data_IF_174591367875
#
_entry.id   IF_174591367875
#
_cell.length_a   1.000
_cell.length_b   1.000
_cell.length_c   1.000
_cell.angle_alpha   90.00
_cell.angle_beta   90.00
_cell.angle_gamma   90.00
#
_symmetry.space_group_name_H-M   'P 1'
#
loop_
_entity.id
_entity.type
_entity.pdbx_description
1 polymer ?
#
# COMPACT_ATOMS: atom_id res chain seq x y z
N UNK A 1 -22.17 18.36 10.11
CA UNK A 1 -20.76 18.30 10.21
C UNK A 1 -20.42 18.38 8.29
N UNK A 2 -19.36 18.93 8.32
CA UNK A 2 -19.21 18.64 6.62
C UNK A 2 -17.34 18.58 6.29
N UNK A 3 -17.12 17.80 5.49
CA UNK A 3 -15.89 18.21 5.08
C UNK A 3 -15.45 18.40 3.64
N UNK A 4 -14.65 19.78 3.41
CA UNK A 4 -14.71 20.15 2.13
C UNK A 4 -13.18 20.23 1.57
N UNK A 5 -13.31 20.33 0.06
CA UNK A 5 -11.95 20.18 -0.80
C UNK A 5 -12.61 21.84 -1.63
N UNK A 6 -11.93 23.01 -0.97
CA UNK A 6 -12.46 24.56 -1.36
C UNK A 6 -13.78 24.93 -0.82
N UNK A 7 -14.51 24.73 -1.97
CA UNK A 7 -15.98 24.65 -1.82
C UNK A 7 -16.81 23.72 -1.70
N UNK A 8 -15.92 22.77 -2.55
CA UNK A 8 -17.14 22.15 -2.62
C UNK A 8 -16.59 20.20 -1.54
N UNK A 9 -18.04 19.88 -1.58
CA UNK A 9 -18.55 18.90 -0.25
C UNK A 9 -18.13 17.75 -0.72
N UNK A 10 -17.15 17.08 -0.14
CA UNK A 10 -16.81 15.23 -0.07
C UNK A 10 -17.75 14.73 0.95
N UNK A 11 -18.17 13.65 -0.06
CA UNK A 11 -19.33 12.44 0.32
C UNK A 11 -18.23 12.28 1.25
N UNK A 12 -19.19 11.78 2.81
CA UNK A 12 -18.59 11.23 4.09
C UNK A 12 -19.71 10.77 4.50
N UNK A 13 -19.52 9.77 5.83
CA UNK A 13 -20.83 9.46 6.80
C UNK A 13 -20.23 10.02 8.38
N UNK A 14 -21.23 10.58 9.26
CA UNK A 14 -20.39 11.24 10.63
C UNK A 14 -21.53 10.57 11.90
N UNK A 15 -20.59 10.01 12.38
CA UNK A 15 -20.77 8.99 13.42
C UNK A 15 -20.55 10.05 15.07
N UNK A 16 -21.11 10.21 15.75
CA UNK A 16 -20.67 10.60 16.80
C UNK A 16 -21.18 10.08 18.33
N UNK A 17 -20.28 10.18 19.33
CA UNK A 17 -20.14 9.34 20.06
C UNK A 17 -20.45 9.89 21.55
N UNK A 18 -21.26 9.91 21.95
CA UNK A 18 -21.86 10.17 23.30
C UNK A 18 -20.78 10.28 24.77
N UNK A 19 -20.63 9.02 24.82
CA UNK A 19 -19.45 9.10 25.54
C UNK A 19 -17.97 9.63 25.77
N UNK A 20 -17.78 9.67 24.44
CA UNK A 20 -16.47 10.13 24.47
C UNK A 20 -16.76 11.49 23.85
N UNK A 21 -17.72 12.22 23.51
CA UNK A 21 -18.03 13.41 22.90
C UNK A 21 -17.20 13.92 21.61
N UNK A 22 -17.23 12.77 20.74
CA UNK A 22 -16.51 12.77 19.82
C UNK A 22 -17.30 12.93 18.34
N UNK A 23 -16.98 13.53 17.05
CA UNK A 23 -17.47 13.01 15.94
C UNK A 23 -16.57 12.83 15.42
N UNK A 24 -16.83 11.42 14.46
CA UNK A 24 -15.65 11.03 13.80
C UNK A 24 -16.52 10.87 12.15
N UNK A 25 -15.68 11.24 11.16
CA UNK A 25 -16.02 11.82 10.39
C UNK A 25 -15.28 10.84 9.12
N UNK A 26 -16.03 9.92 8.55
CA UNK A 26 -15.43 8.80 7.45
C UNK A 26 -15.71 9.04 5.65
N UNK A 27 -14.76 9.65 5.00
CA UNK A 27 -14.90 9.79 4.08
C UNK A 27 -15.30 8.66 2.66
N UNK A 28 -16.46 8.84 2.07
CA UNK A 28 -16.74 7.84 1.16
C UNK A 28 -15.26 7.33 0.27
N UNK A 29 -14.56 8.49 -0.09
CA UNK A 29 -13.33 7.46 -1.00
C UNK A 29 -12.73 8.57 -0.04
N UNK A 30 -11.28 7.81 -0.84
CA UNK A 30 -9.85 8.34 0.02
C UNK A 30 -9.02 9.49 -0.53
N UNK A 31 -8.81 10.10 0.60
CA UNK A 31 -8.93 11.67 0.34
C UNK A 31 -7.93 11.97 -0.74
N UNK A 32 -7.51 13.13 -1.46
CA UNK A 32 -6.61 13.11 -2.53
C UNK A 32 -4.77 13.56 -1.70
N UNK A 33 -3.83 13.17 -2.34
CA UNK A 33 -2.72 13.54 -1.32
C UNK A 33 -2.23 15.18 -1.76
N UNK A 34 -1.62 15.59 -0.98
CA UNK A 34 -1.15 16.84 -0.58
C UNK A 34 -2.16 18.14 -1.30
N UNK A 35 -3.11 17.84 -0.25
CA UNK A 35 -4.62 18.62 -0.32
C UNK A 35 -4.64 18.65 0.95
N UNK A 36 -5.45 20.33 1.00
CA UNK A 36 -5.82 20.83 1.98
C UNK A 36 -7.50 20.98 2.25
N UNK A 37 -8.11 20.42 3.68
CA UNK A 37 -9.33 19.86 3.12
C UNK A 37 -9.96 20.72 4.88
N UNK A 38 -11.08 20.89 4.72
CA UNK A 38 -11.83 21.48 5.82
C UNK A 38 -12.64 21.04 6.24
N UNK A 39 -13.03 21.06 7.64
CA UNK A 39 -14.21 20.48 8.53
C UNK A 39 -14.53 21.66 8.92
N UNK A 40 -16.22 21.59 8.24
CA UNK A 40 -17.10 22.74 8.84
C UNK A 40 -18.11 22.32 9.87
N UNK A 41 -18.12 22.91 11.31
CA UNK A 41 -19.28 22.63 11.64
C UNK A 41 -20.53 23.76 11.72
N UNK A 42 -21.28 23.19 11.28
CA UNK A 42 -22.30 24.22 10.99
C UNK A 42 -23.18 24.84 12.00
N UNK A 43 -23.03 26.07 12.26
CA UNK A 43 -23.73 27.25 13.11
C UNK A 43 -25.12 27.41 12.85
N UNK A 44 -25.70 28.23 13.50
CA UNK A 44 -26.85 28.80 13.08
C UNK A 44 -28.32 28.20 12.87
N UNK A 45 -29.04 28.70 12.68
CA UNK A 45 -30.84 28.18 13.34
C UNK A 45 -30.82 27.01 12.78
N UNK A 46 -30.07 26.49 11.70
CA UNK A 46 -29.81 25.50 10.87
C UNK A 46 -28.96 24.24 11.09
N UNK A 47 -27.97 25.00 12.01
CA UNK A 47 -26.30 23.51 12.76
C UNK A 47 -26.67 23.12 13.60
N UNK A 48 -25.88 22.36 13.95
CA UNK A 48 -25.72 22.05 14.97
C UNK A 48 -26.54 22.24 16.68
N UNK A 49 -27.29 21.75 17.34
CA UNK A 49 -27.92 21.88 18.44
C UNK A 49 -26.92 21.38 19.42
N UNK A 50 -26.55 21.76 21.17
CA UNK A 50 -26.91 20.68 22.47
C UNK A 50 -28.12 20.34 22.86
N UNK A 51 -28.15 19.18 23.30
CA UNK A 51 -29.26 18.31 23.84
C UNK A 51 -30.40 19.08 24.80
N UNK A 52 -30.01 20.52 24.78
CA UNK A 52 -31.00 21.69 25.32
C UNK A 52 -31.95 22.12 24.21
N UNK A 53 -31.69 21.78 22.95
CA UNK A 53 -31.85 22.69 21.62
C UNK A 53 -31.20 23.96 21.58
N UNK A 54 -30.12 24.34 21.82
CA UNK A 54 -29.20 25.81 21.74
C UNK A 54 -28.45 25.48 20.74
N UNK A 55 -28.59 26.14 19.39
CA UNK A 55 -27.81 26.07 18.44
C UNK A 55 -26.29 26.37 18.84
N UNK A 56 -25.30 26.25 17.77
CA UNK A 56 -24.00 26.57 17.73
C UNK A 56 -24.28 28.05 17.06
N UNK A 57 -23.75 29.14 17.87
CA UNK A 57 -23.98 30.43 16.96
C UNK A 57 -23.41 30.80 15.70
N UNK A 58 -22.37 29.96 15.47
CA UNK A 58 -21.36 30.44 14.36
C UNK A 58 -20.79 29.29 13.60
N UNK A 59 -20.79 29.23 12.70
CA UNK A 59 -19.96 27.45 11.49
C UNK A 59 -18.55 27.85 12.16
N UNK A 60 -18.21 26.67 13.22
CA UNK A 60 -16.77 26.63 13.35
C UNK A 60 -15.92 25.67 12.06
N UNK A 61 -14.73 25.96 11.57
CA UNK A 61 -13.80 25.16 11.03
C UNK A 61 -13.08 25.11 11.37
N UNK A 62 -12.05 23.98 11.12
CA UNK A 62 -10.59 23.44 10.95
C UNK A 62 -10.57 22.92 9.54
N UNK A 63 -8.71 23.27 9.47
CA UNK A 63 -8.41 22.53 8.26
C UNK A 63 -7.31 21.98 8.69
N UNK A 64 -6.96 20.60 7.78
CA UNK A 64 -5.52 19.67 7.66
C UNK A 64 -5.64 19.54 6.19
N UNK A 65 -3.82 19.16 6.29
CA UNK A 65 -3.32 18.48 5.12
C UNK A 65 -3.11 17.38 4.50
N UNK A 66 -3.45 16.56 3.70
CA UNK A 66 -2.99 14.78 3.74
C UNK A 66 -1.81 15.71 3.14
N UNK A 67 -0.47 14.59 3.67
CA UNK A 67 0.94 14.29 3.22
C UNK A 67 0.84 14.02 2.12
N UNK A 68 2.24 14.31 1.11
CA UNK A 68 2.60 13.46 -0.04
C UNK A 68 2.49 12.55 0.24
N UNK A 69 2.26 11.24 -0.73
CA UNK A 69 2.78 10.26 -0.24
C UNK A 69 3.93 9.54 -1.12
N UNK A 70 5.02 9.84 -0.17
CA UNK A 70 6.51 9.50 -0.65
C UNK A 70 6.36 8.05 -0.72
N UNK A 71 6.25 7.30 -1.69
CA UNK A 71 6.77 5.99 -1.96
C UNK A 71 7.79 5.79 -2.43
N UNK A 72 8.49 5.69 -1.26
CA UNK A 72 10.07 5.19 -1.14
C UNK A 72 10.00 3.82 -1.73
N UNK A 73 10.20 3.46 -2.66
CA UNK A 73 10.27 1.93 -3.40
C UNK A 73 12.25 1.48 -3.11
N UNK A 74 11.67 0.66 -2.55
CA UNK A 74 13.36 -0.19 -1.94
C UNK A 74 13.35 -1.75 -2.41
N UNK A 75 14.49 -2.25 -2.69
CA UNK A 75 14.41 -3.56 -3.20
C UNK A 75 15.79 -4.15 -2.18
N UNK A 76 15.69 -5.60 -2.28
CA UNK A 76 16.70 -6.40 -1.09
C UNK A 76 17.88 -6.29 -1.67
N UNK A 77 18.46 -6.00 -3.00
CA UNK A 77 19.48 -5.48 -3.61
C UNK A 77 19.56 -4.77 -4.61
N UNK A 78 20.43 -3.76 -4.63
CA UNK A 78 20.41 -2.61 -5.53
C UNK A 78 20.47 -3.23 -7.01
N UNK A 79 20.00 -2.16 -7.92
CA UNK A 79 20.44 -2.87 -9.49
C UNK A 79 21.32 -3.00 -9.65
N UNK A 80 22.52 -2.47 -9.30
CA UNK A 80 23.88 -2.92 -9.42
C UNK A 80 24.44 -4.18 -9.22
N UNK A 81 23.99 -4.74 -8.44
CA UNK A 81 24.38 -6.01 -8.00
C UNK A 81 24.13 -6.83 -8.98
N UNK A 82 24.99 -7.68 -9.55
CA UNK A 82 24.86 -9.30 -10.57
C UNK A 82 25.72 -10.19 -9.48
N UNK A 83 24.70 -11.21 -9.50
CA UNK A 83 25.30 -12.36 -8.82
C UNK A 83 26.51 -13.51 -9.22
N UNK A 84 27.34 -13.76 -8.12
CA UNK A 84 28.38 -14.51 -8.98
C UNK A 84 28.24 -15.70 -9.54
N UNK A 85 27.31 -16.00 -9.43
CA UNK A 85 26.72 -17.58 -10.64
C UNK A 85 25.39 -16.67 -10.64
N UNK A 86 24.98 -16.77 -11.85
CA UNK A 86 23.50 -16.72 -12.12
C UNK A 86 22.73 -17.27 -13.01
N UNK A 87 23.45 -18.68 -12.66
CA UNK A 87 22.91 -19.96 -13.15
C UNK A 87 23.52 -21.17 -12.59
N UNK A 88 22.34 -21.92 -11.89
CA UNK A 88 23.20 -23.01 -10.96
C UNK A 88 23.61 -24.31 -12.04
N UNK A 89 23.08 -24.19 -13.09
CA UNK A 89 22.77 -25.68 -14.14
C UNK A 89 22.38 -26.43 -14.01
N UNK A 90 21.37 -26.75 -12.83
CA UNK A 90 20.63 -27.74 -12.33
C UNK A 90 19.71 -28.28 -13.22
N UNK A 91 19.20 -28.04 -14.26
CA UNK A 91 18.66 -29.03 -15.47
C UNK A 91 17.32 -29.23 -15.11
N UNK A 92 17.35 -28.73 -14.29
CA UNK A 92 15.55 -29.40 -13.50
C UNK A 92 14.79 -28.15 -12.87
N UNK A 93 13.20 -28.13 -13.27
CA UNK A 93 12.40 -27.02 -12.65
C UNK A 93 12.85 -26.46 -10.87
N UNK A 94 12.94 -25.37 -10.16
CA UNK A 94 13.20 -24.92 -9.27
C UNK A 94 12.33 -23.94 -8.92
N UNK A 95 11.87 -23.97 -7.25
CA UNK A 95 11.33 -22.68 -6.73
C UNK A 95 12.27 -21.92 -6.27
N UNK A 96 13.41 -21.01 -6.65
CA UNK A 96 14.48 -20.16 -5.81
C UNK A 96 13.75 -18.99 -4.85
N UNK A 97 14.33 -18.77 -3.84
CA UNK A 97 13.67 -17.39 -2.91
C UNK A 97 14.78 -17.19 -1.84
N UNK A 98 14.19 -16.33 -1.23
CA UNK A 98 14.95 -15.39 -0.41
C UNK A 98 13.96 -15.22 0.88
N UNK A 99 13.98 -15.37 2.58
CA UNK A 99 13.56 -15.06 3.46
C UNK A 99 14.38 -13.70 3.83
N UNK A 100 12.88 -12.69 4.14
CA UNK A 100 13.47 -11.91 4.31
C UNK A 100 12.56 -11.28 5.76
N UNK A 101 12.82 -10.29 6.30
CA UNK A 101 11.95 -9.53 7.68
C UNK A 101 11.71 -8.15 7.09
N UNK A 102 10.14 -7.68 7.11
CA UNK A 102 9.99 -6.47 6.92
C UNK A 102 10.48 -5.74 8.26
N UNK A 103 10.87 -4.65 7.65
CA UNK A 103 11.82 -3.38 8.82
C UNK A 103 10.41 -2.56 9.03
N UNK A 104 9.64 -2.56 8.66
CA UNK A 104 8.75 -1.50 8.27
C UNK A 104 7.60 -1.68 7.68
N UNK A 105 6.16 -1.21 7.95
CA UNK A 105 4.87 -1.39 7.62
C UNK A 105 4.77 -0.89 5.79
N UNK A 106 4.43 -1.66 5.18
CA UNK A 106 4.27 -1.40 3.50
C UNK A 106 3.78 -1.75 3.28
N UNK A 107 4.35 -2.27 1.53
CA UNK A 107 3.43 -3.06 0.38
C UNK A 107 4.53 -3.98 0.01
N UNK A 108 4.45 -5.03 -0.74
CA UNK A 108 5.34 -5.47 -1.40
C UNK A 108 4.69 -5.30 -2.98
N UNK A 109 5.52 -4.92 -3.70
CA UNK A 109 4.98 -4.32 -4.97
C UNK A 109 5.03 -5.42 -5.75
N UNK A 110 5.73 -6.21 -5.58
CA UNK A 110 6.58 -7.19 -7.15
C UNK A 110 7.68 -7.54 -6.42
N UNK A 111 8.06 -8.50 -7.77
CA UNK A 111 9.27 -9.54 -7.00
C UNK A 111 10.11 -9.25 -8.49
N UNK A 112 11.80 -9.25 -8.28
CA UNK A 112 12.87 -9.82 -8.94
C UNK A 112 13.85 -10.34 -8.91
N UNK A 113 14.05 -11.12 -9.97
CA UNK A 113 14.98 -12.20 -9.86
C UNK A 113 15.79 -11.54 -11.07
N UNK A 114 17.65 -11.93 -11.20
CA UNK A 114 18.40 -11.91 -11.84
C UNK A 114 18.17 -13.20 -12.59
N UNK A 115 18.36 -13.11 -13.75
CA UNK A 115 18.51 -14.34 -15.13
C UNK A 115 19.70 -14.24 -15.48
N UNK A 116 20.14 -15.74 -15.43
CA UNK A 116 21.39 -16.61 -16.09
C UNK A 116 21.09 -16.70 -17.48
N UNK A 117 21.78 -16.52 -18.60
CA UNK A 117 21.46 -16.77 -20.29
C UNK A 117 20.71 -18.13 -20.82
N UNK A 118 21.12 -19.18 -19.72
CA UNK A 118 20.59 -20.67 -19.53
C UNK A 118 19.22 -20.91 -19.32
N UNK A 119 19.04 -19.77 -18.21
CA UNK A 119 17.63 -19.85 -17.61
C UNK A 119 16.39 -19.20 -18.09
N UNK A 120 15.71 -20.18 -18.82
CA UNK A 120 14.64 -19.75 -20.13
C UNK A 120 13.64 -20.55 -19.61
N UNK A 121 12.09 -20.21 -20.64
CA UNK A 121 10.60 -20.79 -20.10
C UNK A 121 10.22 -19.23 -19.40
N UNK A 122 8.78 -19.69 -18.95
CA UNK A 122 7.92 -18.96 -18.19
C UNK A 122 8.04 -19.16 -16.86
N UNK A 123 8.32 -18.16 -16.25
CA UNK A 123 9.16 -17.45 -14.79
C UNK A 123 7.58 -17.02 -13.88
N UNK A 124 7.58 -17.79 -12.65
CA UNK A 124 6.70 -17.32 -11.89
C UNK A 124 7.06 -16.47 -10.67
N UNK A 125 6.57 -15.33 -10.25
CA UNK A 125 6.99 -14.85 -9.06
C UNK A 125 5.71 -15.02 -7.78
N UNK A 126 6.78 -15.33 -6.82
CA UNK A 126 5.94 -15.72 -6.17
C UNK A 126 6.23 -15.14 -4.76
N UNK A 127 5.21 -14.58 -3.61
CA UNK A 127 5.32 -14.26 -2.30
C UNK A 127 4.57 -15.17 -1.14
N UNK A 128 5.36 -15.41 -0.26
CA UNK A 128 4.71 -16.41 0.81
C UNK A 128 4.90 -15.60 2.17
N UNK A 129 3.80 -16.22 3.56
CA UNK A 129 3.92 -15.82 4.59
C UNK A 129 5.24 -17.26 5.32
N UNK A 130 5.88 -16.44 6.04
CA UNK A 130 6.95 -17.85 7.12
C UNK A 130 5.71 -19.07 7.42
N UNK A 131 4.96 -19.39 7.01
CA UNK A 131 3.79 -20.18 6.98
C UNK A 131 4.02 -21.29 5.95
N UNK A 132 4.34 -20.79 4.88
CA UNK A 132 4.54 -20.99 3.62
C UNK A 132 3.07 -21.36 2.90
N UNK A 133 1.71 -19.67 3.33
CA UNK A 133 0.82 -19.46 2.72
C UNK A 133 0.92 -18.55 1.55
N UNK A 134 0.71 -19.08 0.30
CA UNK A 134 1.32 -17.76 -0.81
C UNK A 134 0.13 -16.62 -0.76
N UNK A 135 0.53 -15.69 -0.48
CA UNK A 135 -0.10 -14.06 -0.37
C UNK A 135 0.05 -13.35 -1.98
N UNK A 136 0.83 -14.21 -3.03
CA UNK A 136 0.69 -13.46 -4.35
C UNK A 136 1.15 -14.29 -5.11
N UNK A 137 0.66 -14.04 -6.27
CA UNK A 137 1.77 -14.83 -7.17
C UNK A 137 1.37 -13.71 -9.02
N UNK A 138 2.59 -14.04 -9.60
CA UNK A 138 1.89 -13.60 -11.00
C UNK A 138 3.11 -14.19 -12.30
N UNK A 139 3.30 -14.00 -13.22
CA UNK A 139 4.02 -14.48 -14.24
C UNK A 139 4.45 -13.29 -15.22
N UNK A 140 5.79 -13.32 -14.75
CA UNK A 140 7.27 -12.62 -15.48
C UNK A 140 6.81 -12.56 -16.83
N UNK A 141 6.68 -11.20 -17.51
CA UNK A 141 6.35 -11.39 -19.03
C UNK A 141 7.70 -9.92 -19.57
N UNK A 142 7.75 -9.97 -20.82
CA UNK A 142 8.56 -9.41 -21.81
C UNK A 142 9.96 -9.38 -20.43
N UNK A 143 10.50 -10.39 -20.57
CA UNK A 143 11.71 -10.65 -20.15
C UNK A 143 12.96 -10.44 -21.16
N UNK A 144 14.36 -9.76 -20.78
CA UNK A 144 15.35 -9.99 -21.72
C UNK A 144 16.17 -11.03 -21.30
N UNK A 145 17.06 -11.58 -22.21
CA UNK A 145 17.83 -12.46 -22.40
C UNK A 145 18.74 -12.94 -20.80
N UNK A 146 19.01 -11.21 -20.61
CA UNK A 146 19.76 -12.03 -19.19
C UNK A 146 19.74 -10.80 -18.38
N UNK A 147 20.51 -11.04 -16.65
CA UNK A 147 20.32 -9.10 -15.84
C UNK A 147 18.54 -9.50 -15.13
N UNK A 148 18.56 -8.32 -14.35
CA UNK A 148 17.08 -8.48 -13.43
C UNK A 148 15.75 -8.24 -14.32
N UNK A 149 14.99 -9.51 -13.94
CA UNK A 149 13.71 -9.12 -14.38
C UNK A 149 13.11 -8.74 -13.37
N UNK A 150 11.77 -7.92 -13.81
CA UNK A 150 10.80 -7.86 -12.81
C UNK A 150 9.25 -7.52 -13.26
N UNK A 151 8.72 -8.04 -12.44
CA UNK A 151 6.94 -8.38 -12.23
C UNK A 151 6.31 -7.76 -10.86
N UNK A 152 5.45 -7.30 -11.21
CA UNK A 152 4.32 -6.04 -10.27
C UNK A 152 3.63 -7.27 -10.03
N UNK A 153 2.74 -7.69 -8.68
CA UNK A 153 1.48 -7.99 -8.78
C UNK A 153 0.43 -6.99 -8.52
N UNK A 154 -0.90 -7.36 -9.52
CA UNK A 154 -1.84 -6.74 -9.62
C UNK A 154 -2.10 -5.98 -8.27
N UNK A 155 -2.21 -6.62 -7.33
CA UNK A 155 -2.61 -5.82 -5.95
C UNK A 155 -1.41 -6.55 -5.38
N UNK A 156 -0.98 -4.73 -4.69
CA UNK A 156 0.31 -4.75 -3.64
C UNK A 156 -0.06 -5.60 -2.61
N UNK A 157 0.28 -6.35 -1.96
CA UNK A 157 0.77 -7.01 -0.73
C UNK A 157 0.97 -6.70 0.72
N UNK A 158 -0.19 -6.21 1.42
CA UNK A 158 0.48 -5.26 2.63
C UNK A 158 1.47 -6.51 4.11
N UNK A 159 2.31 -5.56 3.83
CA UNK A 159 3.65 -6.51 5.14
C UNK A 159 3.72 -5.38 6.06
N UNK A 160 3.82 -6.31 7.26
CA UNK A 160 3.68 -5.59 8.59
C UNK A 160 5.18 -5.40 9.07
N UNK A 161 6.08 -4.75 9.99
CA UNK A 161 7.29 -4.96 10.40
C UNK A 161 7.44 -5.62 11.55
N UNK A 162 8.62 -6.11 11.35
CA UNK A 162 9.05 -7.39 12.58
C UNK A 162 8.55 -8.70 11.61
N UNK A 163 7.70 -8.79 11.00
CA UNK A 163 7.17 -10.34 9.92
C UNK A 163 7.91 -10.77 8.64
N UNK A 164 8.13 -11.97 8.99
CA UNK A 164 9.26 -12.34 8.09
C UNK A 164 8.46 -13.16 6.69
N UNK A 165 8.39 -12.89 5.49
CA UNK A 165 8.34 -13.41 4.21
C UNK A 165 9.14 -14.04 3.64
N UNK A 166 8.73 -14.53 2.64
CA UNK A 166 9.84 -15.38 1.44
C UNK A 166 9.31 -14.75 0.32
N UNK A 167 9.97 -14.37 -0.64
CA UNK A 167 10.16 -14.52 -1.79
C UNK A 167 10.95 -15.03 -2.67
N UNK A 168 10.23 -15.73 -3.95
CA UNK A 168 10.49 -16.77 -4.71
C UNK A 168 10.20 -16.23 -6.19
N UNK A 169 10.68 -17.40 -6.75
CA UNK A 169 10.31 -17.56 -8.26
C UNK A 169 10.48 -19.24 -8.56
N UNK A 170 9.48 -19.33 -9.47
CA UNK A 170 9.97 -20.42 -9.99
C UNK A 170 10.58 -20.34 -11.68
N UNK A 171 11.40 -21.61 -11.74
CA UNK A 171 12.04 -21.61 -12.97
C UNK A 171 11.62 -22.92 -13.81
N UNK A 172 11.35 -23.38 -14.90
CA UNK A 172 11.21 -24.56 -15.56
C UNK A 172 12.03 -25.06 -15.73
#
# INVERSE_FOLDING_TARGET
VRLLDGSTQIAASVAYDAANRTATITPSVALANSKTYTISVVGGANGIKDTSGNALAQTATSTFSTIIATTTSSNLWPSSSVPGNADSGEGLAVEAGVRFTANTNGYITGIRFYKGAANTGAHIANLWSSSGQLLATTTFTNETATGWQQVNFSVPVAVTAGTTYVASYYAP
#
